data_IF_877313568185
#
_entry.id   IF_877313568185
#
_cell.length_a   1.000
_cell.length_b   1.000
_cell.length_c   1.000
_cell.angle_alpha   90.00
_cell.angle_beta   90.00
_cell.angle_gamma   90.00
#
_symmetry.space_group_name_H-M   'P 1'
#
loop_
_entity.id
_entity.type
_entity.pdbx_description
1 polymer ?
#
# COMPACT_ATOMS: atom_id res chain seq x y z
N UNK A 1 -20.00 -6.80 2.86
CA UNK A 1 -20.47 -6.02 1.48
C UNK A 1 -21.95 -5.99 1.33
N UNK A 2 -22.90 -6.77 1.60
CA UNK A 2 -23.94 -6.78 0.94
C UNK A 2 -24.96 -5.39 1.78
N UNK A 3 -24.47 -5.75 3.20
CA UNK A 3 -24.99 -5.06 4.45
C UNK A 3 -25.05 -3.16 3.30
N UNK A 4 -23.30 -3.05 3.59
CA UNK A 4 -22.93 -2.16 3.08
C UNK A 4 -23.51 -1.30 1.78
N UNK A 5 -23.67 -2.51 0.41
CA UNK A 5 -24.67 -1.79 -0.73
C UNK A 5 -25.53 -1.05 -0.43
N UNK A 6 -26.43 -2.45 0.24
CA UNK A 6 -27.74 -2.02 0.73
C UNK A 6 -28.27 -0.23 1.29
N UNK A 7 -26.93 0.00 2.30
CA UNK A 7 -26.94 0.98 3.22
C UNK A 7 -26.06 2.29 2.84
N UNK A 8 -25.25 2.22 1.47
CA UNK A 8 -24.34 3.29 0.78
C UNK A 8 -23.33 3.57 2.01
N UNK A 9 -22.96 2.09 2.20
CA UNK A 9 -21.62 2.41 3.43
C UNK A 9 -20.40 2.21 2.40
N UNK A 10 -19.60 2.87 2.72
CA UNK A 10 -18.19 2.63 2.00
C UNK A 10 -17.28 1.31 3.24
N UNK A 11 -17.05 0.23 2.47
CA UNK A 11 -16.32 -1.04 3.63
C UNK A 11 -14.64 -0.75 3.17
N UNK A 12 -13.68 -0.81 4.07
CA UNK A 12 -12.65 -0.10 4.70
C UNK A 12 -12.04 -2.29 4.98
N UNK A 13 -11.19 -2.65 4.37
CA UNK A 13 -10.98 -4.23 4.68
C UNK A 13 -9.24 -4.25 5.14
N UNK A 14 -9.05 -4.77 6.00
CA UNK A 14 -7.48 -5.59 6.37
C UNK A 14 -7.84 -6.82 5.76
N UNK A 15 -6.81 -7.43 4.60
CA UNK A 15 -7.46 -8.58 4.33
C UNK A 15 -6.52 -9.83 4.99
N UNK A 16 -6.92 -10.78 5.03
CA UNK A 16 -5.95 -12.22 5.77
C UNK A 16 -4.98 -12.38 5.94
N UNK A 17 -4.48 -12.01 6.66
CA UNK A 17 -3.36 -11.70 7.13
C UNK A 17 -2.34 -13.20 7.41
N UNK A 18 -2.46 -14.14 7.28
CA UNK A 18 -2.17 -15.45 7.49
C UNK A 18 -3.03 -16.73 6.74
N UNK A 19 -3.79 -16.27 5.55
CA UNK A 19 -4.43 -17.10 4.19
C UNK A 19 -5.12 -18.00 5.08
N UNK A 20 -5.79 -17.84 6.12
CA UNK A 20 -6.64 -18.77 7.02
C UNK A 20 -7.69 -19.33 6.36
N UNK A 21 -8.44 -17.90 5.71
CA UNK A 21 -9.98 -18.15 5.32
C UNK A 21 -9.59 -18.09 3.57
N UNK A 22 -8.29 -18.31 3.24
CA UNK A 22 -8.25 -18.17 1.75
C UNK A 22 -7.33 -17.85 1.26
N UNK A 23 -7.10 -17.71 0.24
CA UNK A 23 -5.70 -16.45 -0.51
C UNK A 23 -6.68 -15.46 -1.41
N UNK A 24 -5.78 -14.72 -1.87
CA UNK A 24 -5.87 -13.06 -2.40
C UNK A 24 -6.89 -13.54 -3.41
N UNK A 25 -7.44 -14.96 -4.10
CA UNK A 25 -8.17 -15.03 -5.72
C UNK A 25 -9.54 -15.28 -4.83
N UNK A 26 -9.68 -15.90 -3.39
CA UNK A 26 -10.76 -16.13 -2.47
C UNK A 26 -11.57 -14.77 -2.32
N UNK A 27 -10.47 -13.55 -1.50
CA UNK A 27 -11.41 -12.25 -1.24
C UNK A 27 -11.27 -11.32 -2.66
N UNK A 28 -10.83 -11.54 -3.41
CA UNK A 28 -11.28 -11.02 -4.87
C UNK A 28 -12.31 -11.20 -5.45
N UNK A 29 -12.74 -12.47 -5.63
CA UNK A 29 -13.79 -13.18 -5.94
C UNK A 29 -15.03 -12.74 -4.89
N UNK A 30 -14.98 -12.74 -3.67
CA UNK A 30 -16.07 -12.76 -2.44
C UNK A 30 -16.36 -11.13 -2.85
N UNK A 31 -15.16 -9.88 -3.03
CA UNK A 31 -15.49 -8.58 -3.31
C UNK A 31 -16.61 -8.91 -4.66
N UNK A 32 -16.23 -9.21 -5.24
CA UNK A 32 -17.45 -9.15 -6.80
C UNK A 32 -17.04 -8.21 -7.66
N UNK A 33 -17.59 -6.48 -7.97
CA UNK A 33 -17.22 -5.91 -8.69
C UNK A 33 -17.50 -4.53 -7.56
N UNK A 34 -17.51 -4.83 -6.45
CA UNK A 34 -17.99 -3.90 -5.41
C UNK A 34 -16.97 -2.87 -4.58
N UNK A 35 -17.53 -1.65 -5.03
CA UNK A 35 -16.73 -0.68 -4.21
C UNK A 35 -15.91 -0.62 -2.57
N UNK A 36 -14.56 -0.90 -2.82
CA UNK A 36 -13.84 -1.24 -1.03
C UNK A 36 -12.46 -0.65 -1.29
N UNK A 37 -12.24 -0.12 -0.01
CA UNK A 37 -11.15 0.43 0.35
C UNK A 37 -10.22 -0.74 1.03
N UNK A 38 -9.05 -1.56 0.31
CA UNK A 38 -7.87 -2.17 1.23
C UNK A 38 -6.88 -1.64 1.76
N UNK A 39 -6.29 -2.05 2.88
CA UNK A 39 -5.06 -1.52 3.20
C UNK A 39 -4.00 -2.10 3.31
N UNK A 40 -3.04 -1.57 3.08
CA UNK A 40 -1.86 -1.75 2.80
C UNK A 40 -1.60 -2.82 1.54
N UNK A 41 -2.34 -2.43 0.70
CA UNK A 41 -1.93 -3.70 -0.19
C UNK A 41 -0.84 -3.95 -1.26
N UNK A 42 0.34 -3.11 -0.32
CA UNK A 42 1.46 -3.61 -1.00
C UNK A 42 2.37 -5.21 -0.68
N UNK A 43 1.53 -5.49 0.72
CA UNK A 43 1.74 -6.79 1.13
C UNK A 43 2.49 -6.54 2.62
N UNK A 44 3.77 -5.86 2.82
CA UNK A 44 4.69 -5.84 3.61
C UNK A 44 3.19 -5.92 5.33
N UNK A 45 2.85 -4.70 5.35
CA UNK A 45 1.92 -4.24 6.24
C UNK A 45 0.88 -5.35 6.90
N UNK A 46 0.36 -6.53 5.98
CA UNK A 46 -0.40 -7.78 6.25
C UNK A 46 -1.05 -7.73 5.00
N UNK A 47 -2.09 -9.21 5.26
CA UNK A 47 -2.96 -9.47 4.18
C UNK A 47 -2.49 -10.02 2.80
N UNK A 48 -2.57 -11.27 2.78
CA UNK A 48 -2.36 -11.97 1.35
C UNK A 48 -0.87 -11.84 0.46
N UNK A 49 0.21 -11.89 1.82
CA UNK A 49 1.14 -11.16 1.72
C UNK A 49 2.27 -12.23 0.43
N UNK A 50 2.89 -11.96 -0.23
CA UNK A 50 2.78 -10.81 -0.89
C UNK A 50 1.64 -10.45 -1.94
N UNK A 51 1.07 -11.29 -2.54
CA UNK A 51 0.02 -11.28 -3.34
C UNK A 51 -1.65 -10.32 -3.65
N UNK A 52 -1.37 -10.00 -1.97
CA UNK A 52 -2.39 -8.48 -2.39
C UNK A 52 -2.39 -7.27 -3.32
N UNK A 53 -1.17 -7.10 -3.54
CA UNK A 53 -0.87 -6.62 -4.61
C UNK A 53 -1.83 -6.45 -5.76
N UNK A 54 -2.00 -7.78 -6.44
CA UNK A 54 -2.81 -8.14 -7.70
C UNK A 54 -4.45 -7.29 -7.15
N UNK A 55 -5.08 -7.24 -6.03
CA UNK A 55 -6.10 -6.05 -6.01
C UNK A 55 -5.66 -4.93 -6.48
N UNK A 56 -4.60 -3.95 -6.67
CA UNK A 56 -4.29 -2.64 -7.46
C UNK A 56 -4.68 -2.55 -9.10
N UNK A 57 -5.14 -3.96 -9.37
CA UNK A 57 -5.06 -3.60 -10.93
C UNK A 57 -6.82 -4.10 -10.64
N UNK A 58 -7.44 -4.07 -9.91
CA UNK A 58 -9.17 -3.69 -10.17
C UNK A 58 -9.67 -2.47 -9.91
N UNK A 59 -10.66 -2.02 -11.26
CA UNK A 59 -10.66 -0.81 -11.39
C UNK A 59 -11.94 -0.64 -9.91
N UNK A 60 -12.39 -1.18 -9.21
CA UNK A 60 -13.37 -1.29 -8.16
C UNK A 60 -12.74 -1.06 -7.01
N UNK A 61 -11.66 -1.18 -6.78
CA UNK A 61 -10.68 -1.45 -5.25
C UNK A 61 -9.90 0.09 -5.26
N UNK A 62 -10.30 0.63 -4.28
CA UNK A 62 -8.80 1.44 -3.58
C UNK A 62 -8.17 1.59 -2.88
N UNK A 63 -6.75 0.72 -3.31
CA UNK A 63 -5.82 0.49 -2.78
C UNK A 63 -4.79 1.70 -1.76
N UNK A 64 -4.63 1.39 -0.78
CA UNK A 64 -3.77 2.49 0.02
C UNK A 64 -2.06 1.28 0.40
N UNK A 65 -1.09 2.23 0.56
CA UNK A 65 -0.47 2.00 0.81
C UNK A 65 0.44 2.26 2.25
N UNK A 66 1.61 1.86 2.69
CA UNK A 66 1.77 2.52 3.90
C UNK A 66 2.97 3.22 3.77
N UNK A 67 3.14 3.99 4.52
CA UNK A 67 4.45 4.89 4.18
C UNK A 67 5.94 4.89 4.57
N UNK A 68 5.43 3.35 5.26
CA UNK A 68 7.35 2.64 5.84
C UNK A 68 7.87 1.82 5.06
N UNK A 69 6.81 1.55 3.48
CA UNK A 69 7.80 0.59 2.27
C UNK A 69 8.35 2.09 1.73
N UNK A 70 8.42 3.80 1.94
CA UNK A 70 8.25 4.26 0.82
C UNK A 70 9.25 4.74 1.18
N UNK A 71 10.14 5.62 0.07
CA UNK A 71 10.29 5.32 -0.66
C UNK A 71 11.18 3.94 -0.91
N UNK A 72 11.28 3.13 -2.11
CA UNK A 72 12.29 1.97 -1.85
C UNK A 72 13.77 2.11 -2.07
N UNK A 73 14.54 1.81 -0.86
CA UNK A 73 16.28 2.32 -0.80
C UNK A 73 16.87 1.12 -0.13
N UNK A 74 18.17 1.32 -0.70
CA UNK A 74 19.49 0.22 0.21
C UNK A 74 18.81 -0.16 1.33
N UNK A 75 18.26 0.25 2.16
CA UNK A 75 18.06 0.20 3.33
C UNK A 75 16.76 -0.52 3.77
N UNK A 76 16.14 -0.24 2.66
CA UNK A 76 14.33 -0.30 2.62
C UNK A 76 14.21 -1.85 3.53
N UNK A 77 14.64 -2.94 2.96
CA UNK A 77 14.58 -4.11 3.52
C UNK A 77 14.27 -4.90 4.71
N UNK A 78 15.97 -4.10 5.60
CA UNK A 78 16.63 -4.36 6.60
C UNK A 78 15.41 -3.94 7.87
N UNK A 79 15.36 -2.46 7.14
CA UNK A 79 14.30 -1.67 8.32
C UNK A 79 13.03 -1.93 8.37
N UNK A 80 12.45 -2.76 7.03
CA UNK A 80 10.87 -3.15 6.88
C UNK A 80 11.31 -4.14 7.99
N UNK A 81 11.99 -5.61 7.64
CA UNK A 81 12.13 -6.66 8.12
C UNK A 81 11.78 -6.23 9.92
N UNK A 82 13.25 -5.63 10.60
CA UNK A 82 12.90 -4.80 11.78
C UNK A 82 11.59 -4.45 12.23
N UNK A 83 11.22 -3.65 11.97
CA UNK A 83 9.65 -2.69 12.02
C UNK A 83 8.51 -3.93 12.43
N UNK A 84 8.51 -5.30 11.06
CA UNK A 84 7.52 -6.05 10.77
C UNK A 84 7.88 -7.20 12.07
N UNK A 85 9.00 -7.19 12.58
CA UNK A 85 9.49 -7.96 13.83
C UNK A 85 8.67 -7.57 15.14
N UNK A 86 8.97 -6.25 14.89
CA UNK A 86 8.92 -5.28 16.31
C UNK A 86 6.94 -5.41 16.17
N UNK A 87 6.55 -4.90 15.04
CA UNK A 87 4.89 -4.70 14.97
C UNK A 87 4.43 -5.98 15.47
N UNK A 88 4.82 -7.30 15.17
CA UNK A 88 4.31 -8.68 14.89
C UNK A 88 4.33 -8.91 16.26
N UNK A 89 5.71 -8.81 17.54
CA UNK A 89 5.71 -9.11 18.55
C UNK A 89 6.83 -10.28 18.57
N UNK A 90 7.21 -10.38 17.17
CA UNK A 90 8.37 -11.51 16.83
C UNK A 90 9.65 -11.40 17.42
N UNK A 91 10.02 -12.89 17.77
CA UNK A 91 11.45 -12.97 17.87
C UNK A 91 12.53 -13.31 17.26
N UNK A 92 13.50 -12.45 16.92
CA UNK A 92 14.30 -13.07 16.29
C UNK A 92 15.26 -14.03 16.65
N UNK A 93 15.05 -14.69 17.97
CA UNK A 93 16.09 -15.97 18.46
C UNK A 93 14.87 -16.97 17.81
N UNK A 94 13.89 -16.90 17.26
CA UNK A 94 12.94 -17.82 17.07
C UNK A 94 13.31 -17.84 15.30
N UNK A 95 13.34 -19.17 14.98
CA UNK A 95 13.74 -19.11 13.27
C UNK A 95 12.33 -19.27 12.10
N UNK A 96 11.12 -19.55 13.16
CA UNK A 96 9.61 -19.50 12.49
C UNK A 96 9.48 -18.18 12.33
N UNK A 97 9.72 -17.33 13.33
CA UNK A 97 9.45 -15.98 13.25
C UNK A 97 10.08 -15.23 12.60
N UNK A 98 11.02 -15.43 11.96
CA UNK A 98 12.00 -14.54 11.38
C UNK A 98 11.73 -15.55 9.95
N UNK A 99 11.42 -16.37 9.61
CA UNK A 99 11.03 -17.01 8.48
C UNK A 99 9.44 -16.46 7.69
N UNK A 100 8.37 -16.45 8.83
CA UNK A 100 7.55 -15.48 8.66
C UNK A 100 7.67 -14.27 8.31
N UNK A 101 8.83 -13.34 8.78
CA UNK A 101 9.17 -12.02 8.38
C UNK A 101 9.13 -12.12 6.98
N UNK A 102 10.36 -12.65 6.70
CA UNK A 102 10.80 -12.69 5.31
C UNK A 102 10.01 -13.07 4.49
N UNK A 103 9.00 -14.01 4.61
CA UNK A 103 8.15 -14.52 3.59
C UNK A 103 7.04 -13.29 3.22
N UNK A 104 6.86 -12.01 3.73
CA UNK A 104 6.15 -10.86 3.48
C UNK A 104 7.09 -9.66 3.15
N UNK A 105 8.55 -9.72 3.25
CA UNK A 105 9.30 -8.37 3.35
C UNK A 105 9.63 -9.05 1.99
N UNK A 106 9.47 -8.60 0.69
CA UNK A 106 9.65 -8.90 -0.95
C UNK A 106 10.40 -7.84 -1.45
N UNK A 107 11.60 -7.50 -2.01
CA UNK A 107 12.29 -6.60 -2.63
C UNK A 107 11.65 -6.11 -4.08
N UNK A 108 11.21 -6.86 -4.82
CA UNK A 108 10.31 -7.23 -6.18
C UNK A 108 9.25 -6.30 -5.78
N UNK A 109 8.05 -6.53 -5.21
CA UNK A 109 7.27 -5.91 -3.99
C UNK A 109 7.06 -4.73 -3.73
N UNK A 110 8.02 -4.36 -3.39
CA UNK A 110 8.50 -3.26 -2.56
C UNK A 110 8.99 -1.93 -3.09
N UNK A 111 9.80 -2.40 -4.14
CA UNK A 111 10.08 -1.86 -5.39
C UNK A 111 8.90 -1.52 -6.72
N UNK A 112 8.71 -2.47 -6.90
CA UNK A 112 6.96 -1.92 -7.68
C UNK A 112 6.33 -1.50 -7.07
N UNK A 113 5.97 -0.85 -5.77
CA UNK A 113 5.15 -0.22 -5.21
C UNK A 113 5.46 1.48 -5.93
N UNK A 114 6.38 2.17 -5.84
CA UNK A 114 6.98 3.21 -6.13
C UNK A 114 6.37 3.50 -7.29
N UNK A 115 6.41 2.56 -8.24
CA UNK A 115 6.15 2.21 -9.75
C UNK A 115 4.59 2.67 -10.01
N UNK A 116 4.08 2.07 -9.22
CA UNK A 116 2.40 1.66 -9.30
C UNK A 116 2.06 3.05 -8.65
N UNK A 117 2.25 3.45 -7.16
CA UNK A 117 2.48 4.96 -6.89
C UNK A 117 2.10 6.19 -8.05
N UNK A 118 3.59 6.04 -8.88
CA UNK A 118 3.51 6.62 -9.98
C UNK A 118 2.82 7.00 -10.56
N UNK A 119 1.97 5.23 -11.12
CA UNK A 119 0.84 5.01 -12.09
C UNK A 119 -0.10 5.76 -11.91
N UNK A 120 -0.32 6.01 -10.81
CA UNK A 120 -1.68 5.93 -10.13
C UNK A 120 -2.64 4.42 -9.49
N UNK A 121 -1.66 3.45 -9.49
CA UNK A 121 -2.55 2.54 -8.95
C UNK A 121 -2.74 2.19 -7.63
N UNK A 122 -1.74 2.95 -6.65
CA UNK A 122 -1.90 3.26 -5.64
C UNK A 122 -3.04 4.39 -5.17
N UNK A 123 -3.72 4.27 -4.83
CA UNK A 123 -4.82 5.65 -4.34
C UNK A 123 -4.32 6.83 -3.45
N UNK A 124 -3.96 5.92 -2.14
CA UNK A 124 -3.70 6.40 -0.98
C UNK A 124 -2.38 6.04 -0.15
N UNK A 125 -2.07 6.87 0.49
CA UNK A 125 -0.68 6.17 1.26
C UNK A 125 -0.90 7.18 2.70
N UNK A 126 -1.02 6.26 3.50
CA UNK A 126 -1.07 6.22 5.03
C UNK A 126 0.36 5.64 5.88
N UNK A 127 -0.19 6.12 7.39
CA UNK A 127 0.86 5.25 7.86
C UNK A 127 0.79 4.01 8.48
N UNK A 128 -0.51 3.25 8.32
CA UNK A 128 -0.91 2.43 9.50
C UNK A 128 -0.10 2.53 10.82
N UNK A 129 -0.60 3.69 11.62
CA UNK A 129 0.04 4.27 12.69
C UNK A 129 -0.11 3.16 14.07
N UNK A 130 -0.97 2.90 14.01
CA UNK A 130 -1.35 1.62 15.44
C UNK A 130 -0.21 0.40 15.16
N UNK A 131 -0.12 0.07 14.31
CA UNK A 131 1.47 -0.83 13.86
C UNK A 131 2.32 -0.40 13.65
N UNK A 132 2.30 0.33 12.71
CA UNK A 132 4.23 0.71 11.96
C UNK A 132 4.88 2.30 12.48
N UNK A 133 3.80 3.04 13.34
CA UNK A 133 3.79 4.54 13.49
C UNK A 133 3.95 5.44 12.37
N UNK A 134 5.00 6.52 12.61
CA UNK A 134 5.57 7.20 11.28
C UNK A 134 4.69 7.86 10.75
N UNK A 135 3.16 8.62 11.54
CA UNK A 135 2.19 9.09 11.06
C UNK A 135 2.49 10.82 10.29
N UNK A 136 3.62 10.98 11.02
CA UNK A 136 4.13 12.45 10.69
C UNK A 136 5.31 12.15 9.58
N UNK A 137 5.99 11.06 9.07
CA UNK A 137 6.36 11.01 8.26
C UNK A 137 5.39 10.72 6.18
N UNK A 138 4.31 10.49 6.42
CA UNK A 138 3.20 10.49 5.43
C UNK A 138 3.94 11.33 4.13
N UNK A 139 3.56 12.54 5.05
CA UNK A 139 4.00 14.11 3.82
C UNK A 139 5.16 13.95 3.20
N UNK A 140 6.37 13.77 3.91
CA UNK A 140 7.70 13.56 3.62
C UNK A 140 7.84 12.38 3.31
N UNK A 141 7.32 11.45 3.41
CA UNK A 141 7.78 9.77 2.07
C UNK A 141 6.85 9.74 1.13
N UNK A 142 5.97 10.40 0.84
CA UNK A 142 5.23 10.69 -0.63
C UNK A 142 5.75 12.09 -1.41
N UNK A 143 6.13 12.57 -0.82
CA UNK A 143 7.50 13.56 -1.97
C UNK A 143 8.60 12.99 -1.63
N UNK A 144 9.43 12.23 -1.45
CA UNK A 144 10.79 11.27 -1.48
C UNK A 144 10.65 10.23 -2.58
N UNK A 145 9.28 9.52 -2.87
CA UNK A 145 8.52 8.30 -3.43
C UNK A 145 8.49 9.75 -4.57
N UNK A 146 7.62 10.42 -4.87
CA UNK A 146 7.61 11.42 -5.91
C UNK A 146 8.63 12.00 -6.55
N UNK A 147 9.97 12.05 -5.66
CA UNK A 147 10.91 12.76 -6.35
C UNK A 147 11.74 11.45 -7.36
N UNK A 148 11.58 10.67 -6.06
CA UNK A 148 12.79 9.15 -6.65
C UNK A 148 12.17 8.65 -8.01
N UNK A 149 10.88 8.84 -8.31
CA UNK A 149 10.24 8.41 -9.52
C UNK A 149 10.41 9.41 -10.67
N UNK A 150 10.30 10.54 -10.34
CA UNK A 150 10.83 11.52 -11.35
C UNK A 150 12.10 11.66 -11.71
N UNK A 151 13.17 11.78 -11.19
CA UNK A 151 14.52 11.08 -11.66
C UNK A 151 14.96 9.73 -12.27
N UNK A 152 13.72 8.21 -11.65
CA UNK A 152 14.52 7.27 -12.63
C UNK A 152 13.39 6.76 -13.46
N UNK A 153 12.41 7.63 -13.95
CA UNK A 153 11.22 7.36 -14.86
C UNK A 153 10.74 8.39 -15.83
N UNK A 154 11.11 9.55 -15.19
CA UNK A 154 11.44 10.87 -16.30
C UNK A 154 10.24 11.71 -15.95
N UNK A 155 9.62 12.38 -17.16
CA UNK A 155 8.12 12.93 -17.12
C UNK A 155 7.51 11.84 -17.42
N UNK A 156 5.85 12.42 -17.07
CA UNK A 156 5.16 11.37 -17.00
C UNK A 156 4.51 11.96 -18.37
N UNK A 157 3.86 10.70 -19.37
CA UNK A 157 3.36 11.27 -21.05
C UNK A 157 2.30 11.77 -20.81
N UNK A 158 1.17 12.12 -20.03
CA UNK A 158 0.16 12.55 -20.18
C UNK A 158 0.47 13.94 -19.59
N UNK A 159 1.69 14.59 -19.06
CA UNK A 159 2.34 15.37 -18.49
C UNK A 159 2.22 16.73 -19.66
N UNK A 160 1.38 17.78 -19.60
CA UNK A 160 1.73 19.09 -20.42
C UNK A 160 2.36 20.07 -20.04
N UNK A 161 3.21 20.69 -21.08
CA UNK A 161 3.94 21.78 -20.54
C UNK A 161 5.82 21.35 -19.98
N UNK A 162 6.05 22.15 -19.39
CA UNK A 162 7.81 21.84 -18.77
C UNK A 162 7.52 21.98 -17.62
N UNK A 163 5.88 21.34 -16.86
CA UNK A 163 6.35 21.00 -15.55
C UNK A 163 5.75 20.33 -15.09
N UNK A 164 5.87 19.52 -13.70
CA UNK A 164 5.41 18.38 -13.54
C UNK A 164 4.11 18.56 -12.24
N UNK A 165 3.55 19.44 -13.32
CA UNK A 165 1.97 19.50 -12.40
C UNK A 165 0.97 18.44 -11.84
N UNK A 166 0.73 17.29 -12.50
CA UNK A 166 0.27 16.04 -12.94
C UNK A 166 0.90 15.29 -11.80
N UNK A 167 1.70 15.29 -11.93
CA UNK A 167 2.87 14.41 -10.61
C UNK A 167 2.31 14.93 -9.58
N UNK A 168 2.76 15.94 -9.40
CA UNK A 168 2.41 17.10 -8.11
C UNK A 168 0.86 16.65 -7.74
N UNK A 169 -0.28 16.74 -8.69
CA UNK A 169 -1.29 16.75 -7.87
C UNK A 169 -1.80 15.26 -7.87
N UNK A 170 -1.26 14.28 -8.56
CA UNK A 170 -1.82 12.85 -8.08
C UNK A 170 -1.15 12.60 -6.72
N UNK A 171 0.21 13.00 -6.30
CA UNK A 171 0.61 12.81 -5.59
C UNK A 171 0.28 13.70 -3.84
N UNK A 172 -0.47 14.60 -4.08
CA UNK A 172 -1.13 15.18 -3.43
C UNK A 172 -2.17 14.70 -2.76
N UNK A 173 -3.01 14.49 -4.00
CA UNK A 173 -4.08 13.53 -3.38
C UNK A 173 -3.92 12.38 -2.87
N UNK A 174 -2.95 11.84 -2.93
CA UNK A 174 -3.06 10.20 -1.79
C UNK A 174 -2.77 10.37 -0.95
N UNK A 175 -3.16 11.86 0.03
CA UNK A 175 -3.05 12.17 1.35
C UNK A 175 -4.04 13.11 2.03
N UNK A 176 -4.86 13.45 0.59
CA UNK A 176 -5.93 14.67 0.89
C UNK A 176 -6.97 14.30 0.06
N UNK A 177 -7.21 14.42 -0.95
CA UNK A 177 -8.51 14.02 -2.47
C UNK A 177 -8.68 12.78 -1.87
N UNK A 178 -8.10 12.31 -2.34
CA UNK A 178 -8.36 10.12 -2.35
C UNK A 178 -8.94 9.70 -0.69
N UNK A 179 -8.46 10.37 0.17
CA UNK A 179 -8.91 9.62 1.75
C UNK A 179 -10.27 10.44 1.92
N UNK A 180 -10.13 11.35 1.56
CA UNK A 180 -11.53 12.05 1.75
C UNK A 180 -12.59 12.11 1.26
N UNK A 181 -12.80 11.50 -0.11
CA UNK A 181 -13.29 10.83 -1.06
C UNK A 181 -13.75 9.43 -0.59
N UNK A 182 -12.87 8.87 -0.47
CA UNK A 182 -12.93 7.25 -0.11
C UNK A 182 -13.88 7.22 1.32
N UNK A 183 -13.41 8.15 2.58
CA UNK A 183 -13.88 8.23 3.11
C UNK A 183 -15.10 9.25 3.89
N UNK A 184 -15.94 9.87 2.70
CA UNK A 184 -16.68 10.83 3.11
C UNK A 184 -16.48 12.13 3.65
#
# INVERSE_FOLDING_TARGET
>A
LNVADDMDIQVMIHTDTLNESGFVENTITAIKNRTIHAFHTEGAGGGHAPDIIKICGKSHVIPSSTNPTRPYTVNTLEEHLDMLMVCHHLDKSIPEDVAFAESRIRKETIAAEDILHDMGAFSIIASDSQAMGRVGEVITRTWQTAHKMKIQRGRLSDETGENDNLRVRRYVAKYTLNPAICHG
#
